data_IF_982987289189
#
_entry.id   IF_982987289189
#
_cell.length_a   1.000
_cell.length_b   1.000
_cell.length_c   1.000
_cell.angle_alpha   90.00
_cell.angle_beta   90.00
_cell.angle_gamma   90.00
#
_symmetry.space_group_name_H-M   'P 1'
#
loop_
_entity.id
_entity.type
_entity.pdbx_description
1 polymer ?
#
# COMPACT_ATOMS: atom_id res chain seq x y z
N UNK A 1 15.33 27.82 -7.51
CA UNK A 1 14.66 26.60 -6.41
C UNK A 1 13.18 26.66 -7.30
N UNK A 2 12.77 25.32 -7.60
CA UNK A 2 11.78 25.18 -7.51
C UNK A 2 10.63 24.39 -6.69
N UNK A 3 9.75 25.20 -6.40
CA UNK A 3 8.90 24.75 -5.60
C UNK A 3 7.41 23.68 -5.59
N UNK A 4 7.76 22.94 -4.91
CA UNK A 4 6.27 22.17 -5.07
C UNK A 4 4.90 22.04 -4.56
N UNK A 5 4.00 22.18 -5.02
CA UNK A 5 3.08 22.45 -4.34
C UNK A 5 1.79 21.75 -4.49
N UNK A 6 1.50 20.60 -3.40
CA UNK A 6 0.14 19.57 -3.78
C UNK A 6 -1.23 20.07 -3.31
N UNK A 7 -2.57 20.22 -4.25
CA UNK A 7 -3.36 20.44 -4.03
C UNK A 7 -4.36 19.52 -3.27
N UNK A 8 -4.71 19.16 -2.58
CA UNK A 8 -5.61 18.49 -1.59
C UNK A 8 -7.01 18.34 -1.64
N UNK A 9 -7.24 19.71 -1.29
CA UNK A 9 -8.28 20.29 -0.53
C UNK A 9 -8.88 21.82 -1.05
N UNK A 10 -9.55 22.32 -0.76
CA UNK A 10 -9.82 24.08 -1.42
C UNK A 10 -9.39 24.87 -0.67
N UNK A 11 -8.79 24.63 0.83
CA UNK A 11 -7.64 25.34 1.72
C UNK A 11 -6.66 25.25 1.20
N UNK A 12 -6.05 24.43 0.56
CA UNK A 12 -4.50 24.23 -0.10
C UNK A 12 -4.16 24.74 -1.22
N UNK A 13 -5.91 25.07 -2.05
CA UNK A 13 -5.98 26.05 -3.04
C UNK A 13 -5.89 27.52 -3.10
N UNK A 14 -6.70 27.80 -1.73
CA UNK A 14 -6.53 29.17 -1.69
C UNK A 14 -5.21 29.37 -1.14
N UNK A 15 -4.68 28.70 -0.62
CA UNK A 15 -3.40 28.94 -0.34
C UNK A 15 -1.90 29.01 -1.14
N UNK A 16 -2.15 28.45 -1.69
CA UNK A 16 -1.40 28.45 -3.34
C UNK A 16 -1.82 30.03 -4.08
N UNK A 17 -3.15 30.02 -3.98
CA UNK A 17 -3.56 31.20 -4.73
C UNK A 17 -2.92 32.44 -4.06
N UNK A 18 -2.83 32.82 -2.67
CA UNK A 18 -2.00 33.99 -2.24
C UNK A 18 -0.60 33.93 -2.36
N UNK A 19 -0.22 32.80 -2.85
CA UNK A 19 1.30 32.69 -2.71
C UNK A 19 1.68 33.10 -4.23
N UNK A 20 1.03 33.03 -5.32
CA UNK A 20 1.27 33.22 -6.91
C UNK A 20 0.88 34.60 -6.51
N UNK A 21 0.00 35.31 -6.01
CA UNK A 21 -0.47 36.45 -5.98
C UNK A 21 0.81 37.34 -5.41
N UNK A 22 1.48 37.01 -4.53
CA UNK A 22 2.74 37.63 -4.16
C UNK A 22 4.12 37.54 -5.38
N UNK A 23 3.91 36.46 -6.15
CA UNK A 23 4.95 36.28 -6.84
C UNK A 23 5.28 37.77 -7.97
N UNK A 24 6.34 38.29 -8.22
CA UNK A 24 6.52 39.03 -9.77
C UNK A 24 6.38 38.09 -11.03
N UNK A 25 6.02 38.72 -11.98
CA UNK A 25 5.54 38.35 -12.85
C UNK A 25 7.39 38.12 -14.12
N UNK A 26 7.98 37.53 -14.54
CA UNK A 26 7.01 36.39 -15.70
C UNK A 26 7.60 34.90 -14.50
N UNK A 27 6.68 34.26 -14.46
CA UNK A 27 7.20 32.92 -13.62
C UNK A 27 5.94 31.33 -14.31
N UNK A 28 6.95 30.64 -14.40
CA UNK A 28 6.69 29.68 -15.19
C UNK A 28 5.70 28.44 -14.08
N UNK A 29 4.73 27.71 -14.47
CA UNK A 29 3.79 26.79 -14.13
C UNK A 29 3.30 25.43 -14.66
N UNK A 30 4.59 24.47 -14.20
CA UNK A 30 3.57 22.96 -14.52
C UNK A 30 2.62 22.78 -13.71
N UNK A 31 1.90 21.81 -14.64
CA UNK A 31 0.58 21.08 -13.88
C UNK A 31 0.79 20.06 -13.68
N UNK A 32 0.97 19.09 -13.01
CA UNK A 32 0.66 17.23 -12.41
C UNK A 32 -0.41 16.91 -11.96
N UNK A 33 -0.95 15.83 -12.41
CA UNK A 33 -2.01 15.41 -11.84
C UNK A 33 -1.31 13.96 -11.50
N UNK A 34 -1.25 14.60 -10.07
CA UNK A 34 -0.82 13.59 -8.99
C UNK A 34 -2.54 12.65 -8.52
N UNK A 35 -2.34 11.19 -9.27
CA UNK A 35 -3.22 9.91 -8.23
C UNK A 35 -2.95 10.07 -7.14
N UNK A 36 -3.55 9.85 -6.06
CA UNK A 36 -3.39 9.76 -4.96
C UNK A 36 -2.87 8.12 -4.97
N UNK A 37 -1.46 7.96 -5.11
CA UNK A 37 -0.76 6.46 -4.55
C UNK A 37 -0.95 6.20 -3.23
N UNK A 38 -2.06 5.54 -3.60
CA UNK A 38 -2.82 4.71 -2.59
C UNK A 38 -3.30 5.25 -1.70
N UNK A 39 -4.83 4.75 -1.01
CA UNK A 39 -5.19 5.25 0.61
C UNK A 39 -4.25 5.09 1.60
N UNK A 40 -3.54 5.33 2.26
CA UNK A 40 -2.62 5.60 3.73
C UNK A 40 -3.18 4.29 3.85
N UNK A 41 -4.53 4.97 4.60
CA UNK A 41 -5.39 4.02 5.32
C UNK A 41 -5.29 1.45 5.07
N UNK A 42 -4.82 1.45 3.64
CA UNK A 42 -5.00 0.49 3.72
C UNK A 42 -3.11 -0.31 3.58
N UNK A 43 -2.45 1.03 3.14
CA UNK A 43 -1.08 0.00 3.31
C UNK A 43 -0.75 0.86 5.40
N UNK A 44 -1.53 1.04 6.00
CA UNK A 44 -1.22 1.35 7.34
C UNK A 44 -1.88 -0.02 8.16
N UNK A 45 -2.94 -0.32 7.32
CA UNK A 45 -3.80 -1.90 7.95
C UNK A 45 -3.35 -3.02 7.74
N UNK A 46 -2.49 -2.91 6.64
CA UNK A 46 -1.25 -3.57 5.92
C UNK A 46 -0.29 -4.48 7.03
N UNK A 47 0.35 -2.99 6.99
CA UNK A 47 1.50 -3.30 7.50
C UNK A 47 1.65 -3.20 9.39
N UNK A 48 0.45 -2.46 9.92
CA UNK A 48 0.39 -1.92 11.15
C UNK A 48 -0.49 -3.22 11.80
N UNK A 49 -1.41 -3.32 11.04
CA UNK A 49 -1.94 -4.56 11.32
C UNK A 49 -1.89 -5.66 10.89
N UNK A 50 -2.46 -6.24 10.19
CA UNK A 50 -2.39 -7.77 9.09
C UNK A 50 -0.94 -8.44 9.74
N UNK A 51 0.08 -7.66 9.26
CA UNK A 51 1.47 -8.45 9.04
C UNK A 51 2.16 -8.23 11.04
N UNK A 52 1.87 -7.45 11.33
CA UNK A 52 2.37 -7.34 12.55
C UNK A 52 1.74 -8.70 13.41
N UNK A 53 0.06 -8.68 13.55
CA UNK A 53 -0.31 -10.10 14.16
C UNK A 53 -0.04 -11.27 13.56
N UNK A 54 0.78 -11.30 12.45
CA UNK A 54 1.06 -12.63 11.60
C UNK A 54 2.29 -12.77 11.90
N UNK A 55 3.10 -11.95 12.16
CA UNK A 55 4.80 -11.79 12.75
C UNK A 55 4.98 -12.40 14.48
N UNK A 56 3.80 -11.69 14.83
CA UNK A 56 3.54 -12.10 16.06
C UNK A 56 3.30 -13.82 16.36
N UNK A 57 2.49 -14.28 15.65
CA UNK A 57 2.07 -15.89 15.63
C UNK A 57 3.46 -16.67 15.23
N UNK A 58 3.55 -16.15 13.92
CA UNK A 58 5.11 -16.41 13.74
C UNK A 58 6.70 -16.97 13.81
N UNK A 59 6.69 -15.75 14.13
CA UNK A 59 8.17 -15.39 14.83
C UNK A 59 8.85 -15.19 13.29
N UNK A 60 8.55 -14.50 13.12
CA UNK A 60 8.64 -13.54 11.41
C UNK A 60 8.85 -12.22 11.16
N UNK A 61 9.91 -11.50 10.94
CA UNK A 61 9.74 -10.28 10.81
C UNK A 61 8.77 -9.79 9.59
N UNK A 62 7.76 -8.66 9.81
CA UNK A 62 6.77 -7.83 9.03
C UNK A 62 7.32 -8.01 7.73
N UNK A 63 8.53 -8.24 7.44
CA UNK A 63 9.06 -7.98 5.97
C UNK A 63 9.19 -9.01 5.48
N UNK A 64 9.47 -10.10 6.44
CA UNK A 64 9.45 -11.61 5.56
C UNK A 64 8.14 -12.25 5.57
N UNK A 65 6.83 -11.87 6.39
CA UNK A 65 5.97 -11.99 6.36
C UNK A 65 5.45 -11.16 5.11
N UNK A 66 5.47 -9.76 4.59
CA UNK A 66 5.20 -9.51 3.27
C UNK A 66 5.86 -10.15 2.51
N UNK A 67 7.40 -10.74 2.21
CA UNK A 67 7.60 -11.29 0.74
C UNK A 67 7.11 -12.72 0.97
N UNK A 68 7.08 -13.41 1.85
CA UNK A 68 6.21 -14.89 1.97
C UNK A 68 5.03 -14.75 1.42
N UNK A 69 4.30 -13.49 1.61
CA UNK A 69 2.67 -13.21 1.24
C UNK A 69 2.56 -13.12 -0.33
N UNK A 70 3.56 -12.07 -0.83
CA UNK A 70 3.78 -11.93 -2.16
C UNK A 70 4.12 -13.02 -3.06
N UNK A 71 5.18 -13.60 -2.39
CA UNK A 71 5.10 -15.25 -3.14
C UNK A 71 4.16 -16.07 -3.35
N UNK A 72 3.54 -16.52 -2.11
CA UNK A 72 2.27 -16.96 -1.99
C UNK A 72 0.97 -16.22 -3.60
N UNK A 73 1.27 -15.55 -3.20
CA UNK A 73 -0.14 -14.49 -3.79
C UNK A 73 -0.41 -13.78 -5.33
N UNK A 74 1.20 -13.28 -5.73
CA UNK A 74 1.45 -12.80 -6.75
C UNK A 74 2.78 -13.13 -7.26
N UNK A 75 2.67 -14.57 -7.21
CA UNK A 75 4.02 -14.97 -8.43
C UNK A 75 3.58 -15.07 -9.76
N UNK A 76 4.83 -14.29 -10.65
CA UNK A 76 4.93 -14.26 -11.60
C UNK A 76 5.82 -14.55 -12.45
N UNK A 77 5.88 -15.35 -13.30
CA UNK A 77 6.83 -15.59 -14.07
C UNK A 77 6.80 -14.95 -15.43
N UNK A 78 8.14 -13.79 -15.71
CA UNK A 78 7.62 -13.10 -17.13
C UNK A 78 9.52 -13.94 -18.08
N UNK A 79 9.25 -13.73 -18.93
CA UNK A 79 10.30 -13.94 -20.40
C UNK A 79 10.72 -12.52 -20.26
N UNK A 80 12.08 -12.11 -19.67
CA UNK A 80 13.14 -10.93 -19.66
C UNK A 80 13.90 -11.55 -20.98
N UNK A 81 14.06 -10.62 -21.87
CA UNK A 81 14.63 -10.58 -22.98
C UNK A 81 16.06 -10.40 -22.44
N UNK A 82 17.15 -11.52 -22.55
CA UNK A 82 18.54 -11.19 -22.08
C UNK A 82 19.75 -10.67 -23.17
N UNK A 83 19.99 -9.41 -23.20
CA UNK A 83 20.81 -9.02 -24.48
C UNK A 83 21.96 -9.32 -24.42
N UNK A 84 22.71 -10.62 -23.79
CA UNK A 84 24.12 -11.02 -23.53
C UNK A 84 24.21 -12.18 -24.43
N UNK A 85 23.07 -12.69 -24.43
CA UNK A 85 22.85 -14.05 -24.89
C UNK A 85 22.23 -13.99 -25.89
N UNK A 86 21.42 -13.04 -26.57
CA UNK A 86 20.36 -12.82 -27.50
C UNK A 86 18.97 -14.04 -27.40
N UNK A 87 18.11 -14.20 -26.50
CA UNK A 87 17.73 -15.21 -25.86
C UNK A 87 16.91 -14.54 -24.78
N UNK A 88 15.43 -14.95 -25.09
CA UNK A 88 14.72 -14.63 -23.43
C UNK A 88 14.99 -15.89 -22.72
N UNK A 89 15.09 -15.17 -21.38
CA UNK A 89 14.96 -16.19 -19.91
C UNK A 89 14.08 -15.99 -19.27
N UNK A 90 13.59 -17.42 -18.69
CA UNK A 90 12.06 -17.27 -17.69
C UNK A 90 13.10 -16.67 -16.25
N UNK A 91 12.45 -15.64 -15.87
CA UNK A 91 12.60 -15.33 -15.00
C UNK A 91 11.66 -15.43 -13.58
N UNK A 92 11.49 -15.65 -12.54
CA UNK A 92 10.80 -16.01 -11.42
C UNK A 92 10.51 -15.13 -10.81
N UNK A 93 9.66 -14.01 -10.93
CA UNK A 93 9.38 -13.03 -10.10
C UNK A 93 8.42 -12.51 -9.10
N UNK A 94 8.27 -11.55 -8.14
CA UNK A 94 6.80 -11.02 -7.56
C UNK A 94 6.64 -10.18 -8.35
N UNK A 95 4.68 -9.55 -8.12
CA UNK A 95 4.32 -8.27 -8.76
C UNK A 95 4.60 -7.21 -7.81
N UNK A 96 5.53 -6.51 -8.09
CA UNK A 96 5.54 -5.19 -7.56
C UNK A 96 4.15 -4.59 -6.94
N UNK A 97 3.65 -4.58 -5.47
CA UNK A 97 2.76 -3.65 -4.97
C UNK A 97 2.38 -2.15 -5.75
N UNK A 98 3.58 -1.88 -6.11
CA UNK A 98 3.83 -0.22 -6.02
C UNK A 98 3.05 0.44 -7.18
N UNK A 99 2.61 -0.43 -8.12
CA UNK A 99 1.43 -0.13 -9.47
C UNK A 99 0.26 -0.05 -9.06
N UNK A 100 -0.30 -0.90 -7.85
CA UNK A 100 -1.10 -1.53 -7.37
C UNK A 100 -2.37 -0.56 -7.23
N UNK A 101 -3.50 -0.89 -7.70
CA UNK A 101 -5.08 0.26 -7.43
C UNK A 101 -5.01 0.22 -5.71
N UNK A 102 -6.04 0.69 -5.17
CA UNK A 102 -7.03 0.48 -4.02
C UNK A 102 -7.39 -0.59 -4.16
N UNK A 103 -8.17 -1.07 -4.89
CA UNK A 103 -9.15 -2.53 -4.89
C UNK A 103 -8.19 -3.35 -5.01
N UNK A 104 -6.94 -3.33 -5.83
CA UNK A 104 -6.19 -4.73 -6.07
C UNK A 104 -5.50 -4.43 -4.48
N UNK A 105 -5.02 -3.66 -4.03
CA UNK A 105 -4.19 -4.20 -2.77
C UNK A 105 -5.38 -3.87 -1.67
N UNK A 106 -6.69 -3.86 -1.38
CA UNK A 106 -7.93 -4.30 -0.78
C UNK A 106 -8.31 -5.78 -1.08
N UNK A 107 -8.25 -6.43 -2.05
CA UNK A 107 -8.28 -7.93 -2.30
C UNK A 107 -6.92 -8.58 -2.17
N UNK A 108 -5.72 -7.86 -2.31
CA UNK A 108 -5.07 -8.82 -1.50
C UNK A 108 -4.40 -8.89 0.22
N UNK A 109 -4.72 -7.43 0.66
CA UNK A 109 -5.25 -7.32 2.23
C UNK A 109 -6.47 -8.31 2.79
N UNK A 110 -7.28 -8.90 1.86
CA UNK A 110 -8.26 -9.65 2.47
C UNK A 110 -7.77 -10.76 2.08
N UNK A 111 -7.27 -11.25 1.04
CA UNK A 111 -6.60 -12.91 0.95
C UNK A 111 -5.67 -13.10 2.07
N UNK A 112 -4.77 -12.12 2.18
CA UNK A 112 -3.75 -12.48 3.56
C UNK A 112 -4.54 -12.78 4.83
N UNK A 113 -5.19 -11.97 5.10
CA UNK A 113 -6.18 -12.01 6.78
C UNK A 113 -6.82 -13.62 6.31
N UNK A 114 -7.65 -13.58 5.36
CA UNK A 114 -8.15 -14.88 5.37
C UNK A 114 -7.45 -16.35 5.25
N UNK A 115 -6.23 -15.91 4.28
CA UNK A 115 -4.93 -17.12 4.64
C UNK A 115 -4.62 -17.70 6.15
N UNK A 116 -4.55 -16.28 6.91
CA UNK A 116 -4.21 -15.97 8.56
C UNK A 116 -5.14 -16.76 8.78
N UNK A 117 -6.50 -16.58 9.01
CA UNK A 117 -7.66 -16.86 9.86
C UNK A 117 -7.78 -18.76 9.31
N UNK A 118 -7.32 -18.85 8.52
CA UNK A 118 -7.23 -20.48 8.09
C UNK A 118 -5.96 -21.34 8.50
N UNK A 119 -4.87 -20.53 8.04
CA UNK A 119 -3.57 -21.61 8.13
C UNK A 119 -3.44 -21.32 10.17
N UNK A 120 -3.38 -20.10 10.07
CA UNK A 120 -2.89 -20.08 11.17
C UNK A 120 -3.89 -19.44 12.72
N UNK A 121 -5.22 -19.57 11.83
CA UNK A 121 -6.35 -19.58 12.89
C UNK A 121 -6.00 -18.22 13.88
N UNK A 122 -5.73 -17.45 13.32
CA UNK A 122 -5.59 -15.92 14.16
C UNK A 122 -7.04 -14.92 13.03
N UNK A 123 -7.60 -14.55 13.81
CA UNK A 123 -8.77 -13.55 13.72
C UNK A 123 -7.86 -12.08 13.63
N UNK A 124 -7.38 -11.68 12.80
CA UNK A 124 -7.17 -10.29 12.42
C UNK A 124 -8.53 -9.12 11.97
N UNK A 125 -8.86 -8.44 13.07
CA UNK A 125 -9.80 -7.29 12.90
C UNK A 125 -10.08 -6.51 11.19
N UNK A 126 -10.79 -5.95 11.04
CA UNK A 126 -11.24 -5.09 9.84
C UNK A 126 -10.87 -4.02 10.20
N UNK A 127 -10.28 -2.34 9.87
CA UNK A 127 -9.98 -1.16 10.26
C UNK A 127 -11.25 -0.47 11.14
N UNK A 128 -12.63 -0.94 10.74
CA UNK A 128 -13.82 -0.30 10.93
C UNK A 128 -14.39 -1.33 12.09
N UNK A 129 -13.43 -1.90 12.35
CA UNK A 129 -14.32 -3.21 13.15
C UNK A 129 -13.51 -2.89 14.96
N UNK A 130 -14.95 -2.58 16.00
CA UNK A 130 -14.38 -2.44 16.81
C UNK A 130 -14.65 -3.14 18.14
N UNK A 131 -13.61 -3.69 18.83
CA UNK A 131 -13.91 -5.11 19.52
C UNK A 131 -14.42 -4.24 20.90
N UNK A 132 -15.78 -4.44 21.05
CA UNK A 132 -16.04 -4.48 22.63
C UNK A 132 -15.33 -5.19 23.61
N UNK A 133 -14.38 -5.19 24.08
CA UNK A 133 -13.99 -5.04 25.18
C UNK A 133 -14.60 -5.07 26.83
N UNK A 134 -15.29 -5.48 27.28
CA UNK A 134 -15.77 -5.98 28.84
C UNK A 134 -16.99 -5.84 29.14
N UNK A 135 -18.07 -6.32 28.34
CA UNK A 135 -19.47 -6.33 28.69
C UNK A 135 -20.34 -7.39 28.38
N UNK A 136 -19.73 -8.60 28.21
CA UNK A 136 -20.23 -10.06 28.57
C UNK A 136 -20.24 -10.39 29.86
N UNK A 137 -20.01 -9.63 30.62
CA UNK A 137 -20.43 -10.20 31.69
C UNK A 137 -22.19 -11.00 32.04
N UNK A 138 -21.92 -12.28 31.68
CA UNK A 138 -23.36 -12.79 31.84
C UNK A 138 -23.40 -13.08 33.38
N UNK A 139 -24.69 -12.11 33.71
CA UNK A 139 -25.30 -12.16 35.02
C UNK A 139 -26.03 -13.63 35.28
#
# INVERSE_FOLDING_TARGET
MIEYFVIRNKKMLQELQSKMSEKRLPFNVALEGVEPVRSLSINNYLWGVVYTRISESTGHSPEEVHEGYKLKFRFRGDFVYNKEYDRYDYVIGTQSTTKDSNYELWQFAMRVRSDAEIELHIVIPMPNETFLTDELKFE
#
